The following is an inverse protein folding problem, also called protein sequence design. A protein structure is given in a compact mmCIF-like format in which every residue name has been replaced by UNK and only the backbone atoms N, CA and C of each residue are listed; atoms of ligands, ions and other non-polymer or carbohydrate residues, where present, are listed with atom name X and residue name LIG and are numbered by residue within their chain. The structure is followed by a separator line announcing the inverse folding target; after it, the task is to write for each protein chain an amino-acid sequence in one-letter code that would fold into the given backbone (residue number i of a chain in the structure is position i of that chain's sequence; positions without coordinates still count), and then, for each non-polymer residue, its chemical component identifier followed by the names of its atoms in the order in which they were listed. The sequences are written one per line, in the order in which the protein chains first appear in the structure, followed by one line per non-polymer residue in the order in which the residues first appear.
data_IF_643454886061
#
_entry.id   IF_643454886061
#
_cell.length_a   1.000
_cell.length_b   1.000
_cell.length_c   1.000
_cell.angle_alpha   90.00
_cell.angle_beta   90.00
_cell.angle_gamma   90.00
#
_symmetry.space_group_name_H-M   'P 1'
#
loop_
_entity.id
_entity.type
_entity.pdbx_description
1 polymer ?
#
# COMPACT_ATOMS: atom_id res chain seq x y z
N UNK A 1 4.91 -30.06 -8.67
CA UNK A 1 5.51 -28.32 -9.14
C UNK A 1 4.01 -28.15 -8.97
N UNK A 2 3.97 -26.60 -8.53
CA UNK A 2 2.60 -26.10 -8.56
C UNK A 2 2.70 -25.81 -10.31
N UNK A 3 0.99 -25.51 -10.61
CA UNK A 3 0.36 -25.49 -11.94
C UNK A 3 0.48 -23.87 -12.17
N UNK A 4 1.67 -23.91 -13.32
CA UNK A 4 1.40 -22.70 -14.18
C UNK A 4 0.16 -22.50 -14.30
N UNK A 5 -0.15 -20.93 -14.05
CA UNK A 5 -1.32 -20.36 -14.64
C UNK A 5 -1.85 -20.23 -16.05
N UNK A 6 -2.85 -20.31 -16.82
CA UNK A 6 -2.64 -20.68 -18.28
C UNK A 6 -2.91 -19.83 -18.75
N UNK A 7 -1.97 -18.71 -20.07
CA UNK A 7 -1.89 -17.15 -20.06
C UNK A 7 -3.17 -17.26 -21.06
N UNK A 8 -4.16 -17.72 -21.29
CA UNK A 8 -5.16 -17.88 -22.10
C UNK A 8 -6.98 -17.84 -21.63
N UNK A 9 -6.95 -17.50 -20.29
CA UNK A 9 -8.50 -17.05 -19.81
C UNK A 9 -8.33 -16.02 -18.79
N UNK A 10 -7.65 -15.33 -18.38
CA UNK A 10 -8.02 -14.31 -17.79
C UNK A 10 -8.45 -13.07 -18.43
N UNK A 11 -9.38 -13.21 -18.69
CA UNK A 11 -10.23 -11.49 -18.49
C UNK A 11 -9.20 -10.60 -17.66
N UNK A 12 -8.70 -9.34 -18.29
CA UNK A 12 -7.95 -8.69 -17.08
C UNK A 12 -9.28 -8.48 -16.34
N UNK A 13 -8.89 -8.62 -14.90
CA UNK A 13 -9.91 -8.21 -13.73
C UNK A 13 -9.53 -6.90 -13.60
N UNK A 14 -10.18 -6.45 -13.62
CA UNK A 14 -9.92 -4.62 -13.15
C UNK A 14 -9.44 -4.36 -11.62
N UNK A 15 -7.88 -4.43 -12.01
CA UNK A 15 -7.29 -3.97 -10.24
C UNK A 15 -8.13 -2.88 -10.04
N UNK A 16 -8.40 -3.21 -8.40
CA UNK A 16 -9.75 -2.53 -7.88
C UNK A 16 -9.15 -1.42 -6.79
N UNK A 17 -7.72 -2.28 -6.64
CA UNK A 17 -6.90 -1.89 -5.76
C UNK A 17 -5.57 -1.30 -6.14
N UNK A 18 -5.32 0.16 -5.58
CA UNK A 18 -3.65 0.36 -5.73
C UNK A 18 -2.67 -0.25 -4.34
N UNK A 19 -1.67 -0.32 -5.11
CA UNK A 19 -0.49 -0.74 -4.00
C UNK A 19 0.84 0.34 -3.90
N UNK A 20 0.94 0.60 -2.37
CA UNK A 20 2.19 1.38 -2.86
C UNK A 20 3.03 0.52 -2.70
N UNK A 21 4.61 0.60 -3.84
CA UNK A 21 5.63 -0.44 -3.95
C UNK A 21 6.41 -0.08 -2.60
N UNK A 22 7.30 -1.25 -2.22
CA UNK A 22 8.48 -0.91 -1.15
C UNK A 22 9.27 -0.48 -1.61
N UNK A 23 9.77 -1.15 -3.42
CA UNK A 23 11.01 -0.46 -3.78
C UNK A 23 11.40 1.19 -4.66
N UNK A 24 9.88 1.43 -4.76
CA UNK A 24 10.31 2.85 -5.51
C UNK A 24 9.02 3.99 -4.67
N UNK A 25 8.56 3.76 -3.81
CA UNK A 25 7.17 4.02 -3.34
C UNK A 25 6.30 4.25 -3.99
N UNK A 26 6.31 4.19 -5.37
CA UNK A 26 5.40 4.57 -6.58
C UNK A 26 3.73 3.43 -6.34
N UNK A 27 2.62 4.01 -6.48
CA UNK A 27 1.23 3.36 -6.73
C UNK A 27 0.88 2.24 -7.70
N UNK A 28 1.17 1.08 -7.84
CA UNK A 28 0.95 -0.03 -8.82
C UNK A 28 -1.01 -0.83 -8.47
N UNK A 29 -1.37 -0.89 -9.78
CA UNK A 29 -2.64 -1.64 -9.81
C UNK A 29 -2.21 -3.22 -9.12
N UNK A 30 -3.25 -3.80 -8.45
CA UNK A 30 -2.86 -5.11 -8.14
C UNK A 30 -4.14 -5.74 -7.80
N UNK A 31 -3.62 -7.30 -6.99
CA UNK A 31 -4.71 -7.73 -6.76
C UNK A 31 -3.72 -8.74 -5.76
N UNK A 32 -5.25 -9.09 -4.97
CA UNK A 32 -4.68 -9.53 -3.39
C UNK A 32 -5.08 -11.11 -3.62
N UNK A 33 -4.22 -11.86 -2.69
CA UNK A 33 -4.65 -13.24 -2.66
C UNK A 33 -3.72 -13.91 -1.34
N UNK A 34 -4.77 -14.38 -0.14
CA UNK A 34 -4.63 -15.04 1.05
C UNK A 34 -3.76 -16.45 1.11
N UNK A 35 -3.03 -17.12 1.34
CA UNK A 35 -2.12 -18.14 0.69
C UNK A 35 -1.79 -18.50 2.24
N UNK A 36 -1.91 -19.72 2.69
CA UNK A 36 -1.44 -20.86 3.16
C UNK A 36 0.51 -20.64 3.43
N UNK A 37 0.80 -20.10 4.33
CA UNK A 37 2.30 -19.46 4.66
C UNK A 37 2.89 -20.99 5.57
N UNK A 38 4.05 -20.82 5.86
CA UNK A 38 5.00 -21.76 6.92
C UNK A 38 4.15 -21.93 7.87
N UNK A 39 3.91 -23.31 8.22
CA UNK A 39 3.50 -23.63 9.73
C UNK A 39 2.03 -23.43 9.76
N UNK A 40 1.64 -22.33 10.66
CA UNK A 40 0.33 -22.29 10.76
C UNK A 40 -0.36 -20.69 9.98
N UNK A 41 0.91 -20.04 9.55
CA UNK A 41 1.22 -18.58 9.21
C UNK A 41 0.04 -18.48 7.94
N UNK A 42 -0.39 -17.18 7.60
CA UNK A 42 -1.16 -17.17 5.89
C UNK A 42 -0.35 -16.15 5.75
N UNK A 43 0.02 -15.91 4.86
CA UNK A 43 0.41 -15.02 3.83
C UNK A 43 -0.11 -14.36 2.56
N UNK A 44 0.17 -13.05 2.87
CA UNK A 44 -0.73 -12.04 1.79
C UNK A 44 0.48 -12.15 0.43
N UNK A 45 -0.38 -12.17 -0.63
CA UNK A 45 0.33 -12.11 -2.26
C UNK A 45 -0.41 -10.73 -2.56
N UNK A 46 0.80 -10.29 -2.79
CA UNK A 46 0.52 -8.68 -3.83
C UNK A 46 1.04 -9.07 -5.25
N UNK A 47 -0.27 -9.27 -6.23
CA UNK A 47 0.04 -9.33 -7.04
C UNK A 47 -0.13 -8.18 -8.13
N UNK A 48 1.07 -7.64 -8.77
CA UNK A 48 0.76 -6.61 -9.42
C UNK A 48 0.35 -7.13 -11.24
N UNK A 49 -0.25 -6.24 -11.31
CA UNK A 49 -1.26 -6.61 -12.22
C UNK A 49 -0.81 -6.04 -13.74
N UNK A 50 -0.10 -5.85 -14.48
CA UNK A 50 0.86 -5.39 -15.23
C UNK A 50 2.19 -6.06 -15.45
N UNK A 51 2.52 -6.57 -14.36
CA UNK A 51 3.84 -7.64 -14.27
C UNK A 51 3.73 -8.67 -14.30
N UNK A 52 4.99 -9.73 -14.20
CA UNK A 52 4.81 -11.05 -14.31
C UNK A 52 5.25 -10.89 -12.58
N UNK A 53 4.45 -12.69 -12.45
CA UNK A 53 4.56 -12.80 -10.99
C UNK A 53 5.90 -13.01 -10.60
N UNK A 54 6.64 -12.46 -11.00
CA UNK A 54 8.64 -12.62 -10.26
C UNK A 54 8.26 -11.17 -9.27
N UNK A 55 7.71 -10.15 -9.76
CA UNK A 55 7.83 -9.47 -9.50
C UNK A 55 6.96 -9.32 -8.11
N UNK A 56 5.69 -9.98 -7.82
CA UNK A 56 5.02 -10.27 -6.49
C UNK A 56 5.48 -10.09 -4.87
N UNK A 57 5.03 -9.02 -4.19
CA UNK A 57 5.40 -8.94 -3.19
C UNK A 57 4.56 -10.41 -1.98
N UNK A 58 5.24 -10.76 -1.01
CA UNK A 58 4.48 -11.40 0.22
C UNK A 58 4.78 -11.26 1.58
N UNK A 59 3.94 -11.10 2.10
CA UNK A 59 3.48 -10.48 3.28
C UNK A 59 3.07 -11.67 4.35
N UNK A 60 4.18 -11.94 5.69
CA UNK A 60 3.71 -13.16 6.78
C UNK A 60 2.80 -12.37 7.56
N UNK A 61 1.87 -12.55 8.13
CA UNK A 61 0.59 -12.39 9.37
C UNK A 61 1.39 -11.92 10.62
N UNK A 62 2.58 -13.20 10.86
CA UNK A 62 3.26 -12.47 11.79
C UNK A 62 4.57 -11.89 12.14
N UNK A 63 4.68 -11.33 11.15
CA UNK A 63 5.44 -10.08 10.21
C UNK A 63 5.68 -8.97 11.18
N UNK A 64 4.55 -8.57 11.48
CA UNK A 64 4.16 -7.01 12.44
C UNK A 64 5.15 -7.10 13.70
N UNK A 65 5.56 -6.03 14.08
CA UNK A 65 5.66 -5.65 15.78
C UNK A 65 4.64 -5.58 16.22
N UNK A 66 3.72 -4.79 16.42
CA UNK A 66 2.82 -4.27 16.48
C UNK A 66 1.41 -3.75 15.81
N UNK A 67 0.51 -3.22 16.49
CA UNK A 67 -0.46 -2.60 15.72
C UNK A 67 -0.17 -1.49 14.96
N UNK A 68 0.61 -0.97 15.48
CA UNK A 68 1.20 0.36 14.70
C UNK A 68 2.23 0.04 12.99
N UNK A 69 2.64 -0.81 13.52
CA UNK A 69 3.41 -1.68 11.87
C UNK A 69 2.56 -2.10 11.03
N UNK A 70 1.18 -2.99 12.12
CA UNK A 70 0.32 -3.25 10.45
C UNK A 70 -0.55 -1.99 9.98
N UNK A 71 -1.19 -0.88 11.03
CA UNK A 71 -2.01 -0.07 10.53
C UNK A 71 -0.92 0.67 9.28
N UNK A 72 0.36 0.93 9.35
CA UNK A 72 1.56 1.64 8.62
C UNK A 72 1.28 0.56 7.07
N UNK A 73 1.46 -0.30 7.45
CA UNK A 73 1.55 -1.50 6.19
C UNK A 73 -0.04 -1.80 5.42
N UNK A 74 -1.38 -1.18 6.20
CA UNK A 74 -2.63 -1.04 5.41
C UNK A 74 -2.65 0.45 5.32
N UNK A 75 -2.17 1.49 5.25
CA UNK A 75 -1.92 2.40 4.50
C UNK A 75 -1.51 2.75 3.12
N UNK A 76 -1.00 1.48 2.77
CA UNK A 76 -0.09 1.34 1.34
C UNK A 76 -1.10 0.75 0.44
N UNK A 77 -2.31 0.50 0.96
CA UNK A 77 -3.58 0.19 0.19
C UNK A 77 -4.60 1.17 -0.15
N UNK A 78 -5.25 1.18 -1.19
CA UNK A 78 -6.39 1.70 -1.31
C UNK A 78 -7.05 1.68 -2.28
N UNK A 79 -8.32 2.10 -2.70
CA UNK A 79 -9.02 2.09 -3.98
C UNK A 79 -8.36 2.50 -5.11
N UNK A 80 -8.34 1.84 -5.96
CA UNK A 80 -8.20 2.18 -7.50
C UNK A 80 -8.13 3.66 -7.91
N UNK A 81 -7.53 4.91 -8.21
CA UNK A 81 -7.48 6.30 -8.61
C UNK A 81 -7.92 6.02 -10.00
N UNK A 82 -8.91 7.28 -10.10
CA UNK A 82 -9.55 7.03 -11.39
C UNK A 82 -9.08 8.46 -12.45
N UNK A 83 -9.03 8.13 -13.22
CA UNK A 83 -7.67 9.03 -14.36
C UNK A 83 -8.95 9.90 -14.67
N UNK A 84 -8.98 11.13 -14.52
CA UNK A 84 -9.83 12.28 -14.97
C UNK A 84 -10.01 12.45 -16.34
N UNK A 85 -11.11 12.74 -17.64
CA UNK A 85 -11.27 12.90 -18.81
C UNK A 85 -11.25 14.82 -18.73
N UNK A 86 -10.98 15.08 -19.69
CA UNK A 86 -10.91 16.54 -20.37
C UNK A 86 -11.19 17.19 -19.40
N UNK A 87 -13.07 17.06 -19.69
CA UNK A 87 -14.37 17.98 -19.52
C UNK A 87 -14.43 17.89 -17.53
N UNK A 88 -13.65 16.93 -17.06
CA UNK A 88 -13.32 16.98 -15.94
C UNK A 88 -12.56 17.44 -14.81
N UNK A 89 -11.54 18.62 -15.39
CA UNK A 89 -10.82 19.28 -14.90
C UNK A 89 -10.90 20.22 -13.92
N UNK A 90 -12.50 20.76 -14.29
CA UNK A 90 -12.86 21.79 -13.16
C UNK A 90 -12.97 20.84 -11.84
N UNK A 91 -12.60 19.83 -11.34
CA UNK A 91 -12.68 18.97 -9.97
C UNK A 91 -11.80 19.13 -9.88
N UNK A 92 -10.42 19.25 -9.89
CA UNK A 92 -9.29 19.57 -9.69
C UNK A 92 -9.07 20.61 -8.69
N UNK A 93 -8.58 21.08 -7.61
CA UNK A 93 -8.87 22.33 -7.14
C UNK A 93 -7.63 22.30 -5.68
N UNK A 94 -6.81 23.39 -6.33
CA UNK A 94 -5.81 23.57 -4.68
C UNK A 94 -6.06 23.12 -3.25
N UNK A 95 -5.31 22.94 -3.10
CA UNK A 95 -4.98 21.55 -1.75
C UNK A 95 -5.45 20.51 -1.75
N UNK A 96 -5.77 19.61 -2.66
CA UNK A 96 -6.27 18.68 -2.61
C UNK A 96 -5.19 17.50 -2.82
N UNK A 97 -4.99 16.47 -2.76
CA UNK A 97 -4.20 15.21 -2.92
C UNK A 97 -4.93 14.71 -4.48
N UNK A 98 -3.91 14.24 -4.79
CA UNK A 98 -4.21 13.50 -6.55
C UNK A 98 -3.24 12.75 -6.67
N UNK A 99 -3.50 11.30 -6.83
CA UNK A 99 -2.44 10.76 -7.78
C UNK A 99 -1.83 10.91 -9.13
N UNK A 100 -0.50 11.12 -9.13
CA UNK A 100 0.06 12.00 -10.32
C UNK A 100 1.40 10.83 -10.94
N UNK A 101 0.67 10.81 -12.37
CA UNK A 101 1.93 10.02 -13.33
C UNK A 101 3.12 10.91 -13.26
N UNK A 102 4.98 10.37 -12.97
CA UNK A 102 5.94 10.80 -13.96
C UNK A 102 6.53 9.72 -14.79
N UNK A 103 7.13 10.68 -15.57
CA UNK A 103 7.92 9.60 -16.37
C UNK A 103 9.57 9.82 -16.51
N UNK A 104 9.96 8.57 -16.01
CA UNK A 104 11.65 8.48 -15.68
C UNK A 104 12.07 7.72 -17.11
N UNK A 105 11.92 8.57 -18.12
CA UNK A 105 12.62 8.74 -19.55
C UNK A 105 11.53 8.12 -20.49
N UNK A 106 11.87 7.14 -21.34
CA UNK A 106 10.86 6.32 -22.51
C UNK A 106 10.41 5.23 -21.41
N UNK A 107 8.81 5.10 -21.80
CA UNK A 107 8.00 4.01 -21.59
C UNK A 107 8.03 3.32 -19.86
N UNK A 108 8.83 4.36 -19.31
CA UNK A 108 8.89 4.23 -17.73
C UNK A 108 8.08 4.96 -16.94
N UNK A 109 6.63 4.76 -16.72
CA UNK A 109 5.60 5.76 -16.00
C UNK A 109 5.21 5.19 -14.56
N UNK A 110 5.33 5.96 -13.87
CA UNK A 110 5.18 6.08 -12.23
C UNK A 110 4.37 6.71 -11.57
N UNK A 111 2.77 6.28 -10.92
CA UNK A 111 2.03 7.04 -10.08
C UNK A 111 2.81 7.73 -8.56
N UNK A 112 2.52 8.66 -7.88
CA UNK A 112 2.76 9.24 -6.75
C UNK A 112 1.52 10.33 -5.93
N UNK A 113 1.70 10.20 -5.03
CA UNK A 113 0.94 11.39 -4.36
C UNK A 113 1.09 12.68 -4.57
N UNK A 114 0.51 13.59 -5.04
CA UNK A 114 1.14 14.86 -4.86
C UNK A 114 -0.23 16.18 -4.34
N UNK A 115 -0.01 16.79 -3.51
CA UNK A 115 -1.35 18.27 -3.64
C UNK A 115 -0.97 19.07 -4.65
N UNK A 116 -1.99 19.46 -5.32
CA UNK A 116 -2.25 20.77 -6.07
C UNK A 116 -1.51 21.84 -5.27
N UNK A 117 -1.32 22.78 -5.67
CA UNK A 117 -0.81 23.71 -5.39
C UNK A 117 -1.38 24.83 -6.09
N UNK A 118 -0.92 25.34 -7.22
CA UNK A 118 -1.57 25.86 -8.29
C UNK A 118 -2.99 25.41 -9.57
N UNK A 119 -4.09 26.10 -9.71
CA UNK A 119 -4.40 25.21 -10.80
C UNK A 119 -4.71 26.60 -11.49
N UNK A 120 -4.08 26.79 -12.83
CA UNK A 120 -4.17 27.64 -14.23
C UNK A 120 -5.24 26.91 -15.08
N UNK A 121 -6.23 27.38 -14.91
CA UNK A 121 -7.36 27.13 -16.38
C UNK A 121 -7.45 28.06 -17.63
N UNK A 122 -7.65 27.25 -18.63
CA UNK A 122 -7.36 27.88 -19.66
C UNK A 122 -8.29 27.06 -20.64
N UNK A 123 -8.43 28.32 -21.87
CA UNK A 123 -9.58 27.51 -22.73
C UNK A 123 -9.47 26.26 -23.51
N UNK A 124 -10.08 25.27 -23.23
CA UNK A 124 -9.83 23.73 -24.12
C UNK A 124 -10.15 24.45 -25.85
N UNK A 125 -9.08 23.49 -26.38
CA UNK A 125 -9.26 23.43 -27.83
C UNK A 125 -10.25 22.20 -28.48
N UNK A 126 -10.83 22.15 -29.58
CA UNK A 126 -11.55 21.16 -30.13
C UNK A 126 -10.45 20.96 -31.02
N UNK A 127 -9.42 19.50 -30.74
CA UNK A 127 -8.87 18.78 -32.02
C UNK A 127 -9.67 17.59 -32.45
N UNK A 128 -9.95 17.52 -33.98
CA UNK A 128 -10.73 16.64 -34.70
C UNK A 128 -11.86 15.68 -34.22
N UNK A 129 -12.71 17.19 -33.61
CA UNK A 129 -13.94 17.02 -32.89
C UNK A 129 -14.16 16.08 -31.47
N UNK A 130 -12.53 16.31 -30.62
CA UNK A 130 -12.71 15.91 -29.38
C UNK A 130 -12.33 17.01 -28.65
N UNK A 131 -12.72 17.02 -27.35
CA UNK A 131 -12.20 18.79 -26.50
C UNK A 131 -11.36 17.79 -25.95
N UNK A 132 -9.79 18.79 -25.97
CA UNK A 132 -8.45 19.03 -25.25
C UNK A 132 -8.54 19.57 -24.50
N UNK A 133 -8.05 18.79 -22.97
CA UNK A 133 -7.90 19.97 -21.94
C UNK A 133 -6.98 20.82 -22.30
N UNK A 134 -6.47 21.98 -21.84
CA UNK A 134 -5.22 22.79 -21.73
C UNK A 134 -4.71 23.35 -20.63
N UNK A 135 -5.14 22.94 -19.39
CA UNK A 135 -5.55 23.75 -18.10
C UNK A 135 -3.92 22.94 -17.55
N UNK A 136 -3.24 23.77 -16.47
CA UNK A 136 -2.56 23.09 -16.13
C UNK A 136 -2.51 23.35 -13.99
N UNK A 137 -1.72 22.41 -14.08
CA UNK A 137 -2.03 21.98 -12.87
C UNK A 137 -0.14 22.08 -11.93
N UNK A 138 -0.06 22.45 -11.17
CA UNK A 138 1.27 22.85 -10.57
C UNK A 138 1.02 21.45 -9.11
N UNK A 139 1.60 20.66 -8.77
CA UNK A 139 1.77 19.59 -7.95
C UNK A 139 2.96 19.87 -7.25
N UNK A 140 3.17 19.55 -5.95
CA UNK A 140 3.71 19.30 -4.78
C UNK A 140 4.01 17.83 -4.61
N UNK A 141 4.77 17.25 -4.77
CA UNK A 141 4.97 15.92 -4.30
C UNK A 141 5.22 15.40 -3.04
N UNK A 142 4.31 14.64 -2.10
CA UNK A 142 4.41 14.22 -1.20
C UNK A 142 5.75 13.30 -0.94
N UNK A 143 5.92 11.92 -1.88
CA UNK A 143 6.39 11.29 -1.96
C UNK A 143 7.31 10.68 -3.32
N UNK A 144 8.12 9.41 -2.86
CA UNK A 144 9.02 9.48 -4.36
C UNK A 144 10.13 10.00 -4.75
N UNK A 145 10.50 9.80 -6.00
CA UNK A 145 11.93 10.77 -6.26
C UNK A 145 11.77 12.20 -6.47
N UNK A 146 10.32 12.56 -6.51
CA UNK A 146 10.25 13.94 -6.59
C UNK A 146 9.83 14.70 -5.31
N UNK A 147 9.55 14.02 -4.00
CA UNK A 147 9.01 14.63 -2.38
C UNK A 147 9.79 15.80 -2.59
N UNK A 148 8.62 16.64 -2.04
CA UNK A 148 8.93 17.90 -1.98
C UNK A 148 9.70 18.95 -3.04
N UNK A 149 9.26 18.43 -3.79
CA UNK A 149 9.84 19.31 -5.35
C UNK A 149 8.13 19.74 -6.01
N UNK A 150 7.91 20.74 -6.65
CA UNK A 150 7.19 21.76 -7.67
C UNK A 150 7.29 21.02 -9.59
N UNK A 151 6.20 20.56 -9.68
CA UNK A 151 6.06 20.50 -11.20
C UNK A 151 4.79 20.59 -11.67
N UNK A 152 4.76 21.23 -12.57
CA UNK A 152 3.80 21.31 -13.95
C UNK A 152 2.99 20.46 -14.65
N UNK A 153 2.16 20.18 -14.69
CA UNK A 153 1.45 19.03 -15.31
C UNK A 153 0.20 19.19 -16.06
N UNK A 154 0.03 18.04 -17.04
CA UNK A 154 -1.53 18.46 -18.00
C UNK A 154 -2.46 17.37 -16.86
N UNK A 155 -3.84 17.36 -17.36
CA UNK A 155 -4.68 16.43 -16.93
C UNK A 155 -4.58 15.40 -17.39
N UNK A 156 -4.12 14.78 -18.13
CA UNK A 156 -3.64 13.44 -18.48
C UNK A 156 -2.76 12.65 -17.75
N UNK A 157 -2.56 13.63 -17.04
CA UNK A 157 -0.90 12.53 -15.71
C UNK A 157 -1.76 13.06 -14.56
N UNK A 158 -2.97 13.20 -13.94
CA UNK A 158 -3.88 13.65 -13.10
C UNK A 158 -4.69 12.67 -12.30
N UNK A 159 -5.05 11.78 -11.73
CA UNK A 159 -5.72 10.71 -11.27
C UNK A 159 -6.22 10.97 -10.22
N UNK A 160 -7.84 11.19 -9.49
CA UNK A 160 -8.46 11.59 -8.50
C UNK A 160 -8.54 10.31 -7.90
N UNK A 161 -8.06 10.53 -6.62
CA UNK A 161 -8.19 9.80 -5.47
C UNK A 161 -9.78 9.64 -5.26
N UNK A 162 -10.22 8.53 -5.19
CA UNK A 162 -11.61 7.69 -4.56
C UNK A 162 -11.40 8.01 -2.90
N UNK A 163 -12.61 8.92 -2.60
CA UNK A 163 -12.40 9.26 -1.02
C UNK A 163 -12.40 7.53 -0.45
N UNK A 164 -11.61 8.08 0.88
CA UNK A 164 -11.36 6.70 1.71
C UNK A 164 -12.81 6.03 2.23
N UNK A 165 -13.53 5.26 1.36
CA UNK A 165 -14.22 3.95 1.61
C UNK A 165 -13.37 3.66 2.04
N UNK A 166 -13.87 2.31 3.45
CA UNK A 166 -13.18 1.16 3.88
C UNK A 166 -12.78 0.84 2.89
N UNK A 167 -11.64 0.02 2.30
CA UNK A 167 -11.47 -0.31 1.24
C UNK A 167 -11.81 -2.26 1.62
N UNK A 168 -12.71 -2.60 0.94
CA UNK A 168 -13.24 -3.48 1.27
C UNK A 168 -12.95 -4.79 0.43
N UNK A 169 -11.42 -5.05 0.29
CA UNK A 169 -10.75 -6.34 -0.57
C UNK A 169 -10.66 -7.46 0.66
N UNK A 170 -11.78 -8.45 0.63
CA UNK A 170 -12.19 -9.76 1.61
C UNK A 170 -10.67 -10.04 1.91
N UNK A 171 -9.78 -10.22 0.81
CA UNK A 171 -7.95 -10.95 1.20
C UNK A 171 -7.23 -10.06 1.87
N UNK A 172 -7.50 -8.29 1.93
CA UNK A 172 -6.73 -7.90 2.83
C UNK A 172 -7.81 -8.07 4.00
N UNK A 173 -8.80 -7.60 4.49
CA UNK A 173 -9.70 -7.51 5.57
C UNK A 173 -9.19 -8.87 6.15
N UNK A 174 -9.07 -10.28 5.73
CA UNK A 174 -8.84 -11.41 6.13
C UNK A 174 -7.26 -11.48 6.78
N UNK A 175 -6.47 -10.88 6.01
CA UNK A 175 -4.74 -10.77 6.29
C UNK A 175 -4.75 -10.06 7.64
N UNK A 176 -5.20 -8.34 7.58
CA UNK A 176 -4.89 -7.88 8.96
C UNK A 176 -5.79 -8.31 10.23
N UNK A 177 -6.81 -9.16 9.92
CA UNK A 177 -7.38 -9.08 11.38
C UNK A 177 -6.63 -10.69 11.26
N UNK A 178 -5.76 -11.68 10.99
CA UNK A 178 -4.73 -12.59 11.35
C UNK A 178 -3.46 -12.08 11.79
N UNK A 179 -3.11 -11.03 11.35
CA UNK A 179 -1.96 -10.68 11.50
C UNK A 179 -2.44 -9.61 13.03
N UNK A 180 -3.52 -8.62 13.62
CA UNK A 180 -3.74 -8.74 14.29
C UNK A 180 -3.94 -9.50 15.51
N UNK A 181 -4.48 -10.84 15.48
CA UNK A 181 -4.56 -11.88 16.16
C UNK A 181 -3.05 -12.58 16.24
N UNK A 182 -2.02 -12.69 15.70
CA UNK A 182 -0.98 -12.98 15.95
C UNK A 182 0.08 -11.83 16.47
N UNK A 183 -0.04 -10.95 16.56
CA UNK A 183 0.32 -9.83 17.35
C UNK A 183 0.14 -9.70 19.02
N UNK A 184 -1.52 -9.81 19.15
CA UNK A 184 -1.66 -10.57 20.60
C UNK A 184 -1.04 -11.58 21.08
N UNK A 185 -1.21 -12.61 20.30
CA UNK A 185 -0.56 -13.95 20.86
C UNK A 185 0.96 -13.62 21.15
N UNK A 186 1.48 -13.07 20.78
CA UNK A 186 2.86 -12.90 20.90
C UNK A 186 3.20 -11.92 22.23
N UNK A 187 2.38 -11.36 22.33
CA UNK A 187 2.01 -10.34 23.63
C UNK A 187 1.61 -11.13 24.65
N UNK A 188 1.15 -12.33 24.49
CA UNK A 188 0.51 -13.17 25.62
C UNK A 188 1.97 -13.90 25.90
N UNK A 189 3.07 -14.14 25.03
CA UNK A 189 4.35 -14.94 25.49
C UNK A 189 5.10 -14.66 26.64
N UNK A 190 4.58 -13.69 27.64
CA UNK A 190 5.21 -13.42 28.42
C UNK A 190 4.81 -13.33 30.50
N UNK A 191 3.84 -14.28 30.07
CA UNK A 191 3.47 -14.58 31.77
C UNK A 191 4.72 -15.22 32.32
N UNK A 192 5.34 -14.13 32.71
CA UNK A 192 6.60 -14.82 33.96
C UNK A 192 5.39 -15.42 35.44
N UNK A 193 5.18 -16.32 34.56
CA UNK A 193 4.63 -17.41 36.02
C UNK A 193 5.98 -17.33 37.21
N UNK A 194 5.82 -15.81 37.87
CA UNK A 194 6.32 -16.09 39.33
C UNK A 194 5.79 -16.83 40.32
N UNK A 195 6.42 -18.03 40.20
CA UNK A 195 6.14 -19.53 41.08
C UNK A 195 6.35 -18.63 42.58
N UNK A 196 5.15 -17.96 43.41
CA UNK A 196 5.85 -17.65 44.66
C UNK A 196 5.79 -19.17 45.94
N UNK A 197 7.02 -19.71 45.76
CA UNK A 197 7.46 -20.45 46.55
C UNK A 197 7.66 -19.91 47.93
N UNK A 198 6.32 -19.74 48.40
CA UNK A 198 6.22 -19.38 50.32
C UNK A 198 7.62 -20.17 51.22
N UNK A 199 8.74 -19.66 50.67
CA UNK A 199 9.89 -20.22 51.35
C UNK A 199 9.45 -19.42 52.77
N UNK A 200 9.80 -19.95 54.19
CA UNK A 200 9.74 -19.74 55.84
C UNK A 200 10.72 -18.71 56.10
N UNK A 201 10.95 -18.03 56.81
CA UNK A 201 11.73 -16.52 57.47
C UNK A 201 13.06 -17.15 57.62
N UNK A 202 13.76 -16.88 56.77
CA UNK A 202 15.33 -16.82 56.82
C UNK A 202 16.51 -17.33 55.69
N UNK A 203 16.40 -16.51 55.02
CA UNK A 203 17.83 -17.23 53.86
C UNK A 203 18.20 -15.86 53.09
N UNK A 204 19.65 -15.48 52.78
CA UNK A 204 20.11 -14.68 51.68
C UNK A 204 19.68 -14.34 51.01
N UNK A 205 19.54 -13.13 49.71
CA UNK A 205 19.54 -13.24 48.39
C UNK A 205 21.28 -13.66 47.87
N UNK A 206 21.36 -14.98 47.07
CA UNK A 206 22.86 -14.87 46.19
C UNK A 206 21.51 -14.54 44.91
N UNK A 207 22.06 -13.74 44.08
CA UNK A 207 22.23 -13.49 42.72
C UNK A 207 22.90 -14.84 41.55
N UNK A 208 22.46 -15.54 41.36
CA UNK A 208 22.75 -16.59 40.71
C UNK A 208 21.93 -16.55 39.05
N UNK A 209 22.89 -15.93 38.05
CA UNK A 209 23.04 -15.72 36.42
C UNK A 209 22.60 -17.17 36.06
N UNK A 210 21.98 -16.65 34.77
CA UNK A 210 21.99 -18.00 33.62
C UNK A 210 20.32 -18.44 33.91
N UNK A 211 20.47 -18.61 32.46
CA UNK A 211 20.58 -19.20 31.06
C UNK A 211 20.06 -18.90 30.10
N UNK A 212 20.65 -18.72 28.93
CA UNK A 212 20.25 -18.64 27.55
C UNK A 212 20.09 -19.99 27.52
N UNK A 213 19.10 -20.79 25.98
CA UNK A 213 19.31 -21.84 25.04
C UNK A 213 18.68 -22.92 25.67
N UNK A 214 17.53 -23.42 24.91
CA UNK A 214 17.82 -23.28 23.55
C UNK A 214 16.39 -23.31 22.09
#
# INVERSE_FOLDING_TARGET
MPPKRNPAAASPQPCGIDFRASDDDGWYGVQLCVERGDGDGRRLRVMYCDFPEVCDETFTSGGFADEEDLEEFSRRFRASSGQLQDWECGEVVEGMTVCASYAFGEGDVRFYDAVVEEVCFSDHKIIEGDEVCTCTFVLLWQHGPNAGRKTSTGIEHVCLLKQRSKLIDPALDLFLELSRKSIKSAGQGSCKFYIILKLGPGLRFTCVQSLTSL
#
